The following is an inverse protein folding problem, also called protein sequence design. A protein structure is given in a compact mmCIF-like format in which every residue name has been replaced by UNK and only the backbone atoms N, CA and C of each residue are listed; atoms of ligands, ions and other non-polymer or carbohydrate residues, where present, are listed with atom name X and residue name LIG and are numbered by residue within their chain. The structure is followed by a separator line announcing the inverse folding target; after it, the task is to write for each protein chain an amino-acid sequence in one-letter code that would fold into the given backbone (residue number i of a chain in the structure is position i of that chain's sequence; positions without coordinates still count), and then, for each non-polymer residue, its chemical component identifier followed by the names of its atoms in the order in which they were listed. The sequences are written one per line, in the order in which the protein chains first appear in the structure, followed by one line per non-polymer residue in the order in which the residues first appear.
data_IF_852486456172
#
_entry.id   IF_852486456172
#
_cell.length_a   1.000
_cell.length_b   1.000
_cell.length_c   1.000
_cell.angle_alpha   90.00
_cell.angle_beta   90.00
_cell.angle_gamma   90.00
#
_symmetry.space_group_name_H-M   'P 1'
#
loop_
_entity.id
_entity.type
_entity.pdbx_description
1 polymer ?
#
# COMPACT_ATOMS: atom_id res chain seq x y z
N UNK A 1 -0.25 -26.63 44.68
CA UNK A 1 -0.42 -27.31 43.17
C UNK A 1 0.12 -25.78 42.89
N UNK A 2 1.34 -25.98 41.65
CA UNK A 2 1.58 -24.34 41.00
C UNK A 2 0.21 -23.89 39.60
N UNK A 3 -0.15 -23.37 39.50
CA UNK A 3 -0.78 -23.17 38.64
C UNK A 3 -0.26 -21.91 37.23
N UNK A 4 0.07 -21.92 36.14
CA UNK A 4 0.39 -21.38 35.25
C UNK A 4 -0.71 -20.85 34.42
N UNK A 5 -0.92 -19.75 34.04
CA UNK A 5 -2.21 -19.24 32.71
C UNK A 5 -1.41 -18.69 31.60
N UNK A 6 -1.44 -18.76 30.28
CA UNK A 6 -1.37 -18.31 29.05
C UNK A 6 -1.97 -17.68 28.49
N UNK A 7 -1.76 -16.78 27.75
CA UNK A 7 -2.69 -15.72 27.07
C UNK A 7 -1.74 -15.35 25.88
N UNK A 8 -2.54 -15.83 24.81
CA UNK A 8 -1.87 -15.51 23.43
C UNK A 8 -3.13 -14.40 22.95
N UNK A 9 -2.28 -13.32 22.37
CA UNK A 9 -2.73 -11.86 22.09
C UNK A 9 -3.07 -12.18 20.62
N UNK A 10 -4.25 -12.46 19.64
CA UNK A 10 -4.09 -13.36 18.35
C UNK A 10 -4.86 -11.45 17.69
N UNK A 11 -5.29 -10.58 17.56
CA UNK A 11 -5.93 -8.95 17.64
C UNK A 11 -4.90 -8.55 16.09
N UNK A 12 -3.63 -8.40 16.53
CA UNK A 12 -2.59 -8.26 15.42
C UNK A 12 -2.30 -9.50 13.97
N UNK A 13 -3.03 -10.66 14.45
CA UNK A 13 -2.68 -11.49 13.59
C UNK A 13 -3.69 -11.84 12.35
N UNK A 14 -2.79 -12.17 10.57
CA UNK A 14 -3.58 -11.86 9.66
C UNK A 14 -3.13 -13.30 9.03
N UNK A 15 -2.74 -14.26 10.19
CA UNK A 15 -2.41 -15.65 9.90
C UNK A 15 -3.64 -16.25 9.96
N UNK A 16 -3.96 -17.52 9.67
CA UNK A 16 -5.03 -18.46 9.82
C UNK A 16 -4.76 -19.52 10.58
N UNK A 17 -3.44 -19.97 10.91
CA UNK A 17 -2.89 -20.98 11.86
C UNK A 17 -1.83 -20.07 12.45
N UNK A 18 -1.92 -20.11 14.05
CA UNK A 18 -0.86 -19.48 15.06
C UNK A 18 0.19 -21.08 15.19
N UNK A 19 1.44 -20.76 15.72
CA UNK A 19 2.18 -21.89 16.75
C UNK A 19 2.96 -21.09 17.62
N UNK A 20 2.92 -20.86 18.62
CA UNK A 20 3.76 -20.59 19.76
C UNK A 20 3.90 -21.50 20.58
N UNK A 21 4.80 -20.94 21.39
CA UNK A 21 5.61 -22.08 22.32
C UNK A 21 6.32 -20.85 23.54
N UNK A 22 6.24 -21.79 24.89
CA UNK A 22 6.70 -20.99 25.92
C UNK A 22 7.60 -22.32 26.82
N UNK A 23 8.78 -21.64 27.53
CA UNK A 23 9.63 -22.43 28.08
C UNK A 23 9.60 -22.17 29.56
N UNK A 24 9.38 -23.03 30.68
CA UNK A 24 8.96 -23.47 31.69
C UNK A 24 10.29 -23.59 32.75
N UNK A 25 10.40 -22.86 33.15
CA UNK A 25 11.63 -23.47 34.47
C UNK A 25 10.79 -23.98 35.24
N UNK A 26 11.28 -25.26 35.93
CA UNK A 26 10.75 -25.89 37.39
C UNK A 26 12.23 -26.44 37.89
N UNK A 27 11.68 -27.27 39.39
CA UNK A 27 12.65 -27.64 39.90
C UNK A 27 13.05 -28.84 40.07
N UNK A 28 12.44 -29.83 39.05
CA UNK A 28 12.54 -31.00 38.48
C UNK A 28 14.22 -31.10 37.64
N UNK A 29 14.82 -31.85 39.12
CA UNK A 29 16.55 -32.05 38.60
C UNK A 29 16.78 -32.78 37.40
N UNK A 30 15.69 -33.75 36.69
CA UNK A 30 15.57 -34.52 35.70
C UNK A 30 15.13 -33.38 34.40
N UNK A 31 14.31 -32.73 34.55
CA UNK A 31 13.36 -32.02 33.48
C UNK A 31 13.81 -30.68 33.97
N UNK A 32 14.70 -29.48 34.35
CA UNK A 32 14.71 -28.29 34.67
C UNK A 32 14.05 -27.47 33.78
N UNK A 33 13.29 -27.72 32.18
CA UNK A 33 12.79 -27.18 31.31
C UNK A 33 11.83 -28.07 31.08
N UNK A 34 10.77 -27.24 30.76
CA UNK A 34 9.39 -28.00 29.92
C UNK A 34 9.19 -26.91 29.13
N UNK A 35 9.12 -27.29 27.56
CA UNK A 35 8.63 -26.77 26.67
C UNK A 35 7.32 -26.78 26.45
N UNK A 36 5.74 -26.20 26.05
CA UNK A 36 4.69 -25.95 25.66
C UNK A 36 4.78 -25.31 24.70
N UNK A 37 3.95 -26.26 23.37
CA UNK A 37 4.03 -25.70 22.71
C UNK A 37 2.32 -25.60 22.35
N UNK A 38 2.01 -24.59 21.66
CA UNK A 38 0.19 -24.24 21.63
C UNK A 38 0.22 -23.36 19.97
N UNK A 39 -0.79 -24.11 19.96
CA UNK A 39 -1.43 -24.03 18.20
C UNK A 39 -3.07 -24.13 17.93
N UNK A 40 -3.04 -23.29 16.99
CA UNK A 40 -4.43 -23.20 16.54
C UNK A 40 -5.21 -22.52 15.22
N UNK A 41 -6.27 -22.54 14.47
CA UNK A 41 -6.59 -21.70 13.83
C UNK A 41 -7.10 -20.93 14.48
N UNK A 42 -6.77 -19.36 13.68
CA UNK A 42 -7.32 -17.42 14.08
C UNK A 42 -8.11 -17.36 13.14
N UNK A 43 -9.13 -17.66 13.40
CA UNK A 43 -10.77 -17.20 12.00
C UNK A 43 -10.98 -15.64 12.39
N UNK A 44 -10.65 -14.71 11.02
CA UNK A 44 -10.72 -13.50 11.02
C UNK A 44 -12.45 -13.25 10.77
N UNK A 45 -13.09 -12.40 11.71
CA UNK A 45 -14.62 -12.34 11.74
C UNK A 45 -14.94 -11.83 10.17
N UNK A 46 -14.12 -10.74 9.83
CA UNK A 46 -14.52 -9.79 8.28
C UNK A 46 -13.25 -11.15 7.79
N UNK A 47 -13.81 -10.88 6.24
CA UNK A 47 -12.91 -11.41 5.21
C UNK A 47 -12.88 -9.88 4.18
N UNK A 48 -10.98 -9.73 4.14
CA UNK A 48 -11.76 -8.43 3.26
C UNK A 48 -10.53 -8.83 1.82
N UNK A 49 -11.79 -8.17 0.80
CA UNK A 49 -11.38 -8.24 -0.86
C UNK A 49 -11.35 -6.93 -1.18
N UNK A 50 -10.02 -6.42 -1.80
CA UNK A 50 -8.55 -6.69 -1.42
C UNK A 50 -8.60 -6.79 0.12
N UNK A 51 -7.19 -7.53 0.28
CA UNK A 51 -6.31 -7.36 1.33
C UNK A 51 -5.55 -6.24 1.50
N UNK A 52 -5.35 -5.03 0.85
CA UNK A 52 -4.66 -3.96 0.76
C UNK A 52 -4.94 -3.44 -0.84
N UNK A 53 -4.98 -2.09 -0.45
CA UNK A 53 -5.54 -1.21 -1.33
C UNK A 53 -4.17 -0.25 -1.97
N UNK A 54 -4.58 -0.39 -3.33
CA UNK A 54 -3.78 0.59 -4.04
C UNK A 54 -4.02 1.41 -5.39
N UNK A 55 -4.08 2.94 -4.75
CA UNK A 55 -4.44 3.72 -5.82
C UNK A 55 -3.57 4.23 -6.44
N UNK A 56 -3.42 4.01 -7.63
CA UNK A 56 -2.56 4.00 -8.70
C UNK A 56 -3.59 5.19 -10.02
N UNK A 57 -2.47 5.92 -10.09
CA UNK A 57 -2.46 7.15 -11.47
C UNK A 57 -1.83 8.16 -11.67
N UNK A 58 -2.19 9.01 -12.52
CA UNK A 58 -1.57 10.18 -12.80
C UNK A 58 -1.20 10.99 -11.87
N UNK A 59 -0.23 12.19 -11.54
CA UNK A 59 -0.26 13.57 -10.71
C UNK A 59 -1.45 14.30 -11.11
N UNK A 60 -2.17 14.85 -10.96
CA UNK A 60 -3.48 15.60 -11.31
C UNK A 60 -4.34 15.00 -11.10
N UNK A 61 -4.67 13.40 -11.41
CA UNK A 61 -6.05 13.17 -11.13
C UNK A 61 -6.38 12.82 -9.60
N UNK A 62 -7.54 12.72 -9.88
CA UNK A 62 -8.47 11.76 -8.60
C UNK A 62 -8.23 10.68 -8.65
N UNK A 63 -7.66 9.69 -7.70
CA UNK A 63 -7.60 8.36 -7.56
C UNK A 63 -8.74 7.85 -6.73
N UNK A 64 -9.29 6.80 -7.15
CA UNK A 64 -10.55 5.88 -5.70
C UNK A 64 -10.01 4.54 -5.84
N UNK A 65 -10.70 4.00 -5.22
CA UNK A 65 -10.48 2.22 -4.62
C UNK A 65 -11.52 1.88 -4.26
N UNK A 66 -11.70 0.51 -4.24
CA UNK A 66 -13.15 -0.11 -3.33
C UNK A 66 -12.83 -1.41 -3.17
N UNK A 67 -13.00 -1.62 -1.34
CA UNK A 67 -12.92 -3.21 -0.73
C UNK A 67 -13.84 -3.46 -0.61
N UNK A 68 -14.00 -5.07 -0.60
CA UNK A 68 -15.41 -5.92 -0.13
C UNK A 68 -14.93 -6.56 1.52
N UNK A 69 -15.81 -6.25 2.45
CA UNK A 69 -15.94 -6.72 3.78
C UNK A 69 -16.54 -7.41 3.68
N UNK A 70 -16.48 -8.95 3.91
CA UNK A 70 -17.19 -10.10 4.00
C UNK A 70 -17.36 -10.89 5.16
N UNK A 71 -18.50 -11.56 5.80
CA UNK A 71 -18.07 -12.69 6.97
C UNK A 71 -16.99 -13.51 6.45
N UNK A 72 -16.22 -13.69 7.56
CA UNK A 72 -15.10 -14.67 7.61
C UNK A 72 -15.83 -15.35 8.89
N UNK A 73 -16.54 -15.89 9.46
CA UNK A 73 -17.26 -16.70 10.72
C UNK A 73 -18.38 -16.59 10.56
N UNK A 74 -19.22 -17.39 11.49
CA UNK A 74 -20.72 -17.39 11.96
C UNK A 74 -21.66 -16.09 12.38
N UNK A 75 -20.54 -15.67 13.09
CA UNK A 75 -20.28 -14.10 13.97
C UNK A 75 -20.56 -13.27 12.75
N UNK A 76 -22.04 -12.71 12.92
CA UNK A 76 -22.66 -11.21 12.19
C UNK A 76 -21.45 -10.01 12.55
N UNK A 77 -21.93 -8.80 11.58
CA UNK A 77 -20.66 -8.08 11.72
C UNK A 77 -21.40 -6.31 11.06
N UNK A 78 -20.97 -5.45 11.93
CA UNK A 78 -21.66 -3.86 10.96
C UNK A 78 -20.43 -3.17 10.97
N UNK A 79 -20.30 -2.48 10.08
CA UNK A 79 -19.12 -1.40 9.97
C UNK A 79 -19.58 -0.07 10.59
N UNK A 80 -19.17 0.11 11.61
CA UNK A 80 -19.66 1.06 12.55
C UNK A 80 -18.38 2.16 12.80
N UNK A 81 -17.50 2.28 11.63
CA UNK A 81 -16.57 3.44 11.86
C UNK A 81 -15.21 2.42 10.83
N UNK A 82 -15.13 3.51 9.39
CA UNK A 82 -13.87 3.45 8.39
C UNK A 82 -13.09 5.06 8.52
N UNK A 83 -12.03 5.01 9.15
CA UNK A 83 -11.31 5.90 9.23
C UNK A 83 -9.66 6.14 8.81
N UNK A 84 -9.07 6.76 8.00
CA UNK A 84 -7.78 6.63 7.82
C UNK A 84 -7.10 7.30 8.79
N UNK A 85 -5.76 6.62 9.17
CA UNK A 85 -4.78 7.05 10.86
C UNK A 85 -4.09 7.88 10.26
N UNK A 86 -3.44 8.73 8.84
CA UNK A 86 -2.77 9.30 8.68
C UNK A 86 -3.36 10.35 7.58
N UNK A 87 -4.38 10.18 7.71
CA UNK A 87 -5.53 10.97 6.74
C UNK A 87 -4.90 11.37 5.62
N UNK A 88 -4.33 10.57 4.66
CA UNK A 88 -3.65 10.65 3.09
C UNK A 88 -4.67 10.14 2.04
N UNK A 89 -6.04 9.91 2.41
CA UNK A 89 -7.33 9.67 1.94
C UNK A 89 -8.28 9.95 2.35
N UNK A 90 -9.45 9.57 2.06
CA UNK A 90 -10.98 9.96 2.71
C UNK A 90 -11.56 8.28 2.23
N UNK A 91 -12.64 8.44 2.77
CA UNK A 91 -13.66 7.36 2.87
C UNK A 91 -14.66 8.40 2.24
N UNK A 92 -14.73 7.49 1.05
CA UNK A 92 -16.21 8.56 0.11
C UNK A 92 -17.60 7.70 0.71
N UNK A 93 -17.61 6.15 0.41
CA UNK A 93 -18.99 5.78 0.78
C UNK A 93 -18.70 4.28 1.54
N UNK A 94 -19.53 3.97 2.23
CA UNK A 94 -19.64 2.91 3.24
C UNK A 94 -20.89 2.03 2.76
N UNK A 95 -21.12 0.73 1.69
CA UNK A 95 -22.16 0.53 1.29
C UNK A 95 -22.60 -0.72 2.09
N UNK A 96 -23.71 -1.50 2.38
CA UNK A 96 -24.38 -2.17 2.78
C UNK A 96 -24.71 -3.63 1.34
N UNK A 97 -24.43 -4.43 1.31
CA UNK A 97 -24.40 -5.16 0.03
C UNK A 97 -25.91 -6.08 0.15
N UNK A 98 -26.28 -6.22 -0.71
CA UNK A 98 -27.61 -6.95 -1.42
C UNK A 98 -27.91 -8.38 0.02
N UNK A 99 -26.88 -8.87 0.62
CA UNK A 99 -27.13 -10.14 1.32
C UNK A 99 -26.54 -9.46 3.21
N UNK A 100 -27.11 -8.04 3.41
CA UNK A 100 -27.09 -7.51 4.60
C UNK A 100 -26.04 -7.62 5.28
N UNK A 101 -25.01 -8.59 4.66
CA UNK A 101 -23.64 -8.65 6.04
C UNK A 101 -22.85 -8.21 4.97
N UNK A 102 -22.37 -8.29 4.19
CA UNK A 102 -21.51 -7.71 3.48
C UNK A 102 -21.07 -6.08 2.92
N UNK A 103 -19.85 -5.41 3.09
CA UNK A 103 -19.85 -4.07 2.68
C UNK A 103 -18.63 -3.43 1.40
N UNK A 104 -19.23 -3.02 1.19
CA UNK A 104 -18.54 -2.04 0.26
C UNK A 104 -17.97 -0.87 0.84
N UNK A 105 -16.51 -0.83 0.94
CA UNK A 105 -16.09 0.85 1.35
C UNK A 105 -15.14 1.51 -0.10
N UNK A 106 -15.85 2.25 -0.29
CA UNK A 106 -15.57 2.96 -1.15
C UNK A 106 -14.46 4.35 -0.86
N UNK A 107 -13.48 4.36 -1.20
CA UNK A 107 -11.83 5.58 -0.56
C UNK A 107 -11.95 6.29 -1.88
N UNK A 108 -11.14 7.19 -1.49
CA UNK A 108 -10.56 8.21 -2.63
C UNK A 108 -9.31 9.11 -2.10
N UNK A 109 -8.73 9.80 -2.69
CA UNK A 109 -7.20 10.52 -3.00
C UNK A 109 -7.22 11.71 -3.22
N UNK A 110 -7.30 13.24 -2.84
CA UNK A 110 -7.23 13.73 -4.00
C UNK A 110 -6.37 13.75 -4.22
N UNK A 111 -6.26 14.79 -5.71
CA UNK A 111 -5.03 14.99 -6.34
C UNK A 111 -3.93 15.50 -6.02
N UNK A 112 -2.19 14.90 -6.40
CA UNK A 112 -1.42 15.68 -5.89
C UNK A 112 -0.88 15.77 -7.35
N UNK A 113 -0.17 17.13 -7.08
CA UNK A 113 0.72 17.85 -8.18
C UNK A 113 2.39 17.02 -8.01
N UNK A 114 2.65 16.71 -7.26
CA UNK A 114 3.67 16.22 -7.55
C UNK A 114 3.92 14.95 -7.29
N UNK A 115 4.58 14.02 -8.53
CA UNK A 115 4.66 12.08 -8.46
C UNK A 115 5.13 11.67 -7.21
N UNK A 116 4.37 11.08 -6.92
CA UNK A 116 4.99 10.44 -5.37
C UNK A 116 4.20 9.28 -4.92
N UNK A 117 4.37 8.46 -4.44
CA UNK A 117 4.03 7.37 -3.28
C UNK A 117 4.03 7.36 -1.63
N UNK A 118 2.12 7.55 -1.39
CA UNK A 118 2.20 7.88 0.32
C UNK A 118 1.54 6.68 0.40
N UNK A 119 1.86 6.29 2.25
CA UNK A 119 1.35 5.19 2.43
C UNK A 119 0.48 5.51 4.20
N UNK A 120 -0.89 5.18 4.38
CA UNK A 120 -1.28 4.85 5.32
C UNK A 120 -2.22 3.65 5.37
N UNK A 121 -2.77 3.71 6.39
CA UNK A 121 -4.16 2.42 6.86
C UNK A 121 -5.43 3.50 6.74
N UNK A 122 -6.26 2.11 6.69
CA UNK A 122 -7.96 1.96 6.74
C UNK A 122 -7.52 0.86 7.95
N UNK A 123 -8.35 2.01 9.01
CA UNK A 123 -9.14 0.97 10.10
C UNK A 123 -10.77 0.80 9.70
N UNK A 124 -10.74 -0.13 10.44
CA UNK A 124 -12.32 -0.43 10.63
C UNK A 124 -12.76 -0.92 12.23
N UNK A 125 -13.84 -0.21 12.53
CA UNK A 125 -14.24 -0.44 13.82
C UNK A 125 -16.14 -1.50 13.42
N UNK A 126 -15.73 -2.29 14.24
CA UNK A 126 -16.44 -3.61 13.63
C UNK A 126 -17.76 -3.71 14.99
N UNK A 127 -19.02 -3.25 15.20
CA UNK A 127 -19.73 -4.12 15.63
C UNK A 127 -20.34 -5.51 15.67
N UNK A 128 -19.73 -6.24 16.39
CA UNK A 128 -20.30 -7.89 16.46
C UNK A 128 -21.31 -8.55 17.32
N UNK A 129 -22.14 -9.56 16.38
CA UNK A 129 -23.02 -10.06 16.90
C UNK A 129 -22.98 -10.59 18.22
N UNK A 130 -21.62 -10.86 18.75
CA UNK A 130 -21.25 -11.36 20.46
C UNK A 130 -21.13 -10.66 21.42
N UNK A 131 -21.69 -9.17 21.15
CA UNK A 131 -21.61 -7.57 21.78
C UNK A 131 -19.95 -7.33 21.72
N UNK A 132 -18.77 -7.85 21.09
CA UNK A 132 -17.94 -6.98 21.14
C UNK A 132 -17.55 -6.13 20.21
N UNK A 133 -16.74 -5.21 20.19
CA UNK A 133 -16.02 -4.12 19.70
C UNK A 133 -15.10 -4.57 18.77
N UNK A 134 -15.10 -4.85 17.34
CA UNK A 134 -13.39 -4.99 17.54
C UNK A 134 -12.94 -4.88 15.57
N UNK A 135 -11.57 -4.34 16.37
CA UNK A 135 -10.86 -3.41 14.96
C UNK A 135 -10.01 -4.12 13.96
N UNK A 136 -10.23 -4.41 12.31
CA UNK A 136 -9.72 -4.69 11.32
C UNK A 136 -9.05 -3.34 10.75
N UNK A 137 -7.72 -3.82 9.79
CA UNK A 137 -6.88 -2.73 9.44
C UNK A 137 -6.35 -3.30 8.05
N UNK A 138 -6.18 -2.03 6.90
CA UNK A 138 -6.31 -2.33 5.67
C UNK A 138 -4.89 -1.61 5.39
N UNK A 139 -3.97 -1.83 5.16
CA UNK A 139 -2.70 -1.15 4.02
C UNK A 139 -3.36 -0.53 3.04
N UNK A 140 -3.20 0.63 2.82
CA UNK A 140 -3.42 1.56 1.84
C UNK A 140 -2.16 2.09 1.23
N UNK A 141 -1.98 1.97 -0.21
CA UNK A 141 -0.63 3.34 -0.99
C UNK A 141 -1.54 3.85 -1.84
N UNK A 142 -1.22 4.85 -1.81
CA UNK A 142 -1.24 5.79 -2.82
C UNK A 142 -0.17 6.41 -3.80
N UNK A 143 -0.49 5.92 -4.91
CA UNK A 143 0.46 5.98 -6.16
C UNK A 143 0.22 7.68 -7.24
N UNK A 144 0.69 8.35 -7.12
CA UNK A 144 0.58 9.71 -8.17
C UNK A 144 1.61 9.26 -9.12
N UNK A 145 1.56 8.97 -10.69
CA UNK A 145 2.64 8.61 -11.65
C UNK A 145 3.37 9.83 -11.93
N UNK A 146 4.26 9.81 -12.25
CA UNK A 146 4.36 11.22 -13.51
C UNK A 146 4.03 11.16 -14.77
N UNK A 147 3.15 11.56 -15.79
CA UNK A 147 2.78 12.05 -16.61
C UNK A 147 3.50 10.75 -17.98
N UNK A 148 4.52 11.53 -18.05
CA UNK A 148 5.56 11.49 -18.88
C UNK A 148 6.90 10.88 -17.77
N UNK A 149 7.29 9.97 -18.37
CA UNK A 149 8.66 9.23 -17.80
C UNK A 149 9.45 9.09 -18.69
N UNK A 150 10.78 9.21 -19.10
CA UNK A 150 11.88 9.12 -20.24
C UNK A 150 13.00 8.49 -18.80
N UNK A 151 12.80 7.58 -18.94
CA UNK A 151 13.67 6.32 -18.18
C UNK A 151 15.02 6.11 -19.90
N UNK A 152 15.94 6.72 -19.81
CA UNK A 152 16.62 6.49 -20.93
C UNK A 152 17.64 4.76 -20.69
N UNK A 153 17.34 4.03 -22.03
CA UNK A 153 17.77 2.54 -21.63
C UNK A 153 19.33 2.53 -21.68
N UNK A 154 19.89 3.38 -21.43
CA UNK A 154 21.23 3.23 -21.73
C UNK A 154 22.26 4.66 -20.65
N UNK A 155 23.60 4.80 -20.94
CA UNK A 155 24.36 6.13 -20.32
C UNK A 155 23.69 6.85 -21.74
N UNK A 156 23.48 8.50 -20.89
CA UNK A 156 23.76 9.41 -21.94
C UNK A 156 25.15 9.95 -21.57
N UNK A 157 25.52 9.47 -23.03
CA UNK A 157 27.10 9.83 -23.31
C UNK A 157 27.41 10.85 -24.20
N UNK A 158 27.93 12.01 -23.83
CA UNK A 158 28.64 13.05 -24.08
C UNK A 158 29.71 12.78 -24.85
N UNK A 159 30.05 13.21 -26.26
CA UNK A 159 31.34 12.97 -26.88
C UNK A 159 32.08 14.35 -26.97
N UNK A 160 33.31 14.12 -27.28
CA UNK A 160 34.21 15.14 -27.42
C UNK A 160 34.19 16.28 -28.13
N UNK A 161 33.18 16.08 -29.05
CA UNK A 161 32.97 17.13 -29.76
C UNK A 161 31.63 17.88 -29.43
N UNK A 162 30.66 17.47 -28.14
CA UNK A 162 29.78 17.83 -27.77
C UNK A 162 30.36 18.91 -26.89
N UNK A 163 31.67 18.37 -25.98
CA UNK A 163 31.90 19.24 -24.84
C UNK A 163 32.93 19.66 -25.15
N UNK A 164 33.62 20.29 -26.53
CA UNK A 164 35.01 20.72 -26.85
C UNK A 164 34.51 22.58 -26.68
N UNK A 165 33.38 22.87 -26.91
CA UNK A 165 32.43 23.88 -26.79
C UNK A 165 32.16 24.21 -25.60
N UNK A 166 32.61 23.40 -24.28
CA UNK A 166 32.48 24.40 -22.77
C UNK A 166 34.00 24.84 -22.65
N UNK A 167 35.04 25.02 -23.52
CA UNK A 167 36.16 25.34 -23.61
C UNK A 167 35.81 26.91 -23.12
N UNK A 168 35.37 27.31 -23.73
CA UNK A 168 34.74 28.76 -23.63
C UNK A 168 33.60 29.12 -22.32
N UNK A 169 34.05 29.85 -21.44
CA UNK A 169 33.43 30.26 -20.29
C UNK A 169 32.05 30.78 -20.76
N UNK A 170 32.09 31.52 -21.83
CA UNK A 170 31.03 32.09 -22.22
C UNK A 170 29.68 31.37 -23.16
N UNK A 171 30.18 30.41 -23.72
CA UNK A 171 29.83 29.50 -24.36
C UNK A 171 28.77 29.14 -24.26
N UNK A 172 27.55 28.83 -24.73
CA UNK A 172 25.89 28.39 -24.77
C UNK A 172 26.53 26.89 -23.98
N UNK A 173 25.48 26.59 -22.84
CA UNK A 173 25.27 25.15 -22.20
C UNK A 173 25.44 23.97 -23.49
N UNK A 174 26.07 22.82 -22.87
CA UNK A 174 26.12 21.42 -24.05
C UNK A 174 24.38 21.07 -23.63
N UNK A 175 23.84 20.92 -24.89
CA UNK A 175 22.38 20.16 -24.56
C UNK A 175 22.16 18.92 -25.53
N UNK A 176 21.71 17.82 -25.19
CA UNK A 176 20.99 16.62 -25.41
C UNK A 176 19.74 16.19 -26.13
N UNK A 177 18.76 16.16 -26.64
CA UNK A 177 17.51 16.10 -26.45
C UNK A 177 17.68 14.44 -26.42
N UNK A 178 16.20 13.97 -25.75
CA UNK A 178 16.07 12.48 -24.99
C UNK A 178 14.83 12.57 -26.05
N UNK A 179 15.00 11.41 -27.16
CA UNK A 179 13.68 11.46 -28.15
C UNK A 179 13.58 9.64 -27.47
N UNK A 180 12.61 9.58 -27.16
CA UNK A 180 11.23 7.79 -27.50
C UNK A 180 12.03 7.12 -29.27
N UNK A 181 12.54 6.27 -28.71
CA UNK A 181 12.99 5.28 -30.07
C UNK A 181 11.93 5.23 -31.51
N UNK A 182 10.52 6.01 -30.95
CA UNK A 182 9.55 5.25 -31.83
C UNK A 182 8.89 6.67 -31.47
N UNK A 183 8.36 8.17 -32.44
CA UNK A 183 7.55 9.04 -32.99
C UNK A 183 6.33 8.08 -33.08
N UNK A 184 4.57 8.46 -32.46
CA UNK A 184 4.25 7.66 -32.57
C UNK A 184 3.99 7.90 -34.06
N UNK A 185 3.36 7.01 -35.00
CA UNK A 185 2.62 7.90 -36.40
C UNK A 185 1.57 8.51 -36.55
N UNK A 186 1.10 9.56 -35.97
CA UNK A 186 0.18 10.56 -36.32
C UNK A 186 0.75 11.01 -37.74
N UNK A 187 0.31 10.95 -38.50
CA UNK A 187 0.21 11.97 -39.99
C UNK A 187 -0.30 13.32 -39.58
N UNK A 188 0.46 14.19 -38.69
CA UNK A 188 0.77 15.19 -38.55
C UNK A 188 1.24 16.15 -38.12
N UNK A 189 1.99 17.38 -38.77
CA UNK A 189 3.16 18.41 -38.49
C UNK A 189 3.05 18.90 -37.06
N UNK A 190 3.36 18.39 -36.18
CA UNK A 190 3.59 19.26 -35.27
C UNK A 190 4.97 19.28 -34.35
N UNK A 191 5.45 20.47 -34.66
CA UNK A 191 6.72 20.90 -33.90
C UNK A 191 6.82 20.28 -32.25
N UNK A 192 7.93 19.14 -32.48
CA UNK A 192 8.00 18.28 -30.91
C UNK A 192 9.18 19.45 -30.84
N UNK A 193 8.87 19.91 -29.48
CA UNK A 193 9.42 21.00 -28.65
C UNK A 193 10.22 20.19 -27.72
N UNK A 194 11.63 19.21 -27.87
CA UNK A 194 12.15 18.46 -26.92
C UNK A 194 12.66 19.64 -25.93
N UNK A 195 12.35 18.80 -24.68
CA UNK A 195 13.35 19.17 -23.53
C UNK A 195 14.67 18.80 -23.81
N UNK A 196 15.49 19.56 -23.16
CA UNK A 196 16.64 19.93 -23.19
C UNK A 196 17.06 19.57 -21.58
N UNK A 197 18.17 18.99 -21.37
CA UNK A 197 18.78 18.77 -20.27
C UNK A 197 20.11 19.65 -20.45
N UNK A 198 20.10 20.45 -19.69
CA UNK A 198 21.24 21.29 -19.63
C UNK A 198 22.38 20.99 -18.13
N UNK A 199 24.05 20.59 -18.59
CA UNK A 199 24.43 20.51 -17.86
C UNK A 199 25.78 22.19 -17.28
N UNK A 200 25.28 22.41 -16.21
CA UNK A 200 26.71 23.42 -15.96
C UNK A 200 27.64 23.19 -15.95
#
# INVERSE_FOLDING_TARGET
MGQLKLRVDTSKLRVETITKYATVTCNDPKNPQVRLNFGGKVRQIARLNPVTLNLKGLAGSDLRASLNVTPGTEISFEVIEATPLRRQFEVIDTVTLADGNSFRIDIGSRPALVPGALRDTLQLTLACSDGEIRTTTIPVTINHMAPISVVPRGNVVFQRRDTDRLKNPTGPPVQRGLYPRDPPRWGGSAQTQGRHLQVA
#
